data_IF_224036595822
#
_entry.id   IF_224036595822
#
_cell.length_a   1.000
_cell.length_b   1.000
_cell.length_c   1.000
_cell.angle_alpha   90.00
_cell.angle_beta   90.00
_cell.angle_gamma   90.00
#
_symmetry.space_group_name_H-M   'P 1'
#
loop_
_entity.id
_entity.type
_entity.pdbx_description
1 polymer ?
#
# COMPACT_ATOMS: atom_id res chain seq x y z
N UNK A 1 -5.01 -12.58 -1.06
CA UNK A 1 -5.00 -11.83 -2.55
C UNK A 1 -3.35 -11.49 -2.79
N UNK A 2 -2.87 -11.27 -3.23
CA UNK A 2 -2.99 -9.70 -3.71
C UNK A 2 -3.27 -9.04 -2.69
N UNK A 3 -3.56 -7.39 -2.16
CA UNK A 3 -4.50 -7.05 -1.48
C UNK A 3 -5.29 -6.55 -2.42
N UNK A 4 -5.80 -7.02 -3.17
CA UNK A 4 -7.05 -6.86 -3.93
C UNK A 4 -8.06 -6.45 -2.78
N UNK A 5 -8.68 -5.60 -3.12
CA UNK A 5 -10.24 -4.99 -1.92
C UNK A 5 -9.77 -3.93 -1.07
N UNK A 6 -8.10 -3.42 -1.63
CA UNK A 6 -8.01 -2.46 -0.55
C UNK A 6 -8.37 -1.12 -1.64
N UNK A 7 -9.12 0.13 -0.75
CA UNK A 7 -9.86 0.89 -1.48
C UNK A 7 -8.73 2.10 -1.36
N UNK A 8 -8.30 2.74 -1.98
CA UNK A 8 -7.27 4.22 -1.93
C UNK A 8 -8.72 5.35 -1.72
N UNK A 9 -8.45 6.06 -1.01
CA UNK A 9 -9.36 7.24 -0.45
C UNK A 9 -9.02 8.39 -0.46
N UNK A 10 -9.10 9.56 -1.69
CA UNK A 10 -8.38 10.59 -1.41
C UNK A 10 -9.64 11.75 -1.17
N UNK A 11 -9.54 12.46 -0.33
CA UNK A 11 -9.81 13.89 0.02
C UNK A 11 -9.71 14.91 -0.80
N UNK A 12 -10.28 15.56 -1.53
CA UNK A 12 -9.87 16.90 -2.30
C UNK A 12 -11.05 18.16 -2.24
N UNK A 13 -10.59 19.22 -1.62
CA UNK A 13 -11.02 20.56 -1.43
C UNK A 13 -10.77 21.79 -2.32
N UNK A 14 -11.24 21.47 -3.58
CA UNK A 14 -11.56 22.22 -4.68
C UNK A 14 -11.42 23.65 -4.21
N UNK A 15 -11.17 25.04 -4.20
CA UNK A 15 -10.57 26.14 -4.14
C UNK A 15 -11.07 26.90 -5.59
N UNK A 16 -11.95 27.96 -5.36
CA UNK A 16 -12.17 29.03 -6.79
C UNK A 16 -11.09 29.87 -6.39
N UNK A 17 -10.37 30.66 -7.11
CA UNK A 17 -9.68 31.92 -7.43
C UNK A 17 -9.41 32.93 -6.02
N UNK A 18 -10.60 32.69 -5.54
CA UNK A 18 -11.38 33.89 -4.57
C UNK A 18 -11.41 32.60 -2.95
N UNK A 19 -10.64 31.47 -3.28
CA UNK A 19 -10.44 30.69 -2.08
C UNK A 19 -12.32 30.02 -1.27
N UNK A 20 -13.06 30.37 -2.48
CA UNK A 20 -14.88 30.14 -2.10
C UNK A 20 -14.63 28.36 -2.50
N UNK A 21 -15.04 27.63 -1.82
CA UNK A 21 -15.34 26.20 -1.62
C UNK A 21 -16.23 26.12 -2.88
N UNK A 22 -15.77 25.10 -3.98
CA UNK A 22 -16.20 25.11 -5.10
C UNK A 22 -17.07 23.29 -5.02
N UNK A 23 -18.79 23.67 -4.62
CA UNK A 23 -19.82 22.52 -4.65
C UNK A 23 -20.04 21.47 -5.46
N UNK A 24 -19.98 22.79 -6.77
CA UNK A 24 -19.92 21.37 -8.06
C UNK A 24 -18.63 21.81 -9.07
N UNK A 25 -18.08 20.20 -9.14
CA UNK A 25 -16.74 20.07 -10.13
C UNK A 25 -16.65 19.11 -10.30
N UNK A 26 -16.59 19.07 -12.06
CA UNK A 26 -16.59 17.88 -13.05
C UNK A 26 -14.87 17.82 -13.24
N UNK A 27 -14.86 17.05 -13.96
CA UNK A 27 -13.41 16.38 -14.82
C UNK A 27 -12.15 16.77 -13.46
N UNK A 28 -12.06 16.58 -12.18
CA UNK A 28 -11.65 15.64 -11.52
C UNK A 28 -11.02 14.26 -11.44
N UNK A 29 -9.70 14.00 -11.58
CA UNK A 29 -9.41 12.85 -12.13
C UNK A 29 -7.82 12.73 -11.31
N UNK A 30 -7.29 11.19 -10.76
CA UNK A 30 -6.57 11.19 -9.68
C UNK A 30 -5.49 10.37 -11.02
N UNK A 31 -4.30 9.77 -10.95
CA UNK A 31 -3.75 8.55 -11.22
C UNK A 31 -2.51 8.57 -10.38
N UNK A 32 -2.15 7.20 -10.19
CA UNK A 32 -0.99 6.89 -9.78
C UNK A 32 0.00 6.38 -10.91
N UNK A 33 1.21 6.63 -10.69
CA UNK A 33 2.60 6.23 -11.88
C UNK A 33 2.98 4.46 -12.40
N UNK A 34 2.44 3.94 -11.19
CA UNK A 34 2.63 2.22 -11.14
C UNK A 34 1.25 1.38 -10.55
N UNK A 35 0.23 2.16 -10.41
CA UNK A 35 -1.29 1.79 -9.58
C UNK A 35 -1.97 1.20 -11.06
N UNK A 36 -2.97 0.15 -10.80
CA UNK A 36 -3.86 -0.24 -11.73
C UNK A 36 -5.27 0.42 -10.77
N UNK A 37 -6.00 0.52 -11.72
CA UNK A 37 -7.40 1.40 -11.41
C UNK A 37 -8.10 0.58 -12.35
N UNK A 38 -9.03 0.01 -11.82
CA UNK A 38 -9.87 -0.59 -12.71
C UNK A 38 -11.43 0.06 -12.84
N UNK A 39 -11.45 1.50 -11.58
CA UNK A 39 -12.79 2.48 -11.96
C UNK A 39 -12.11 3.63 -11.10
N UNK A 40 -12.19 4.68 -11.68
CA UNK A 40 -12.24 5.70 -10.67
C UNK A 40 -13.83 6.38 -10.40
N UNK A 41 -13.89 6.52 -8.80
CA UNK A 41 -15.39 7.69 -8.58
C UNK A 41 -14.75 8.63 -7.86
N UNK A 42 -15.87 9.86 -7.78
CA UNK A 42 -15.69 10.89 -7.27
C UNK A 42 -17.30 11.23 -7.02
N UNK A 43 -17.12 11.37 -5.35
CA UNK A 43 -18.64 11.89 -4.68
C UNK A 43 -18.59 13.15 -4.16
N UNK A 44 -19.33 13.90 -4.06
CA UNK A 44 -19.69 15.21 -3.31
C UNK A 44 -20.03 14.48 -1.80
N UNK A 45 -18.75 15.18 -0.77
CA UNK A 45 -19.02 15.07 0.54
C UNK A 45 -19.22 15.82 1.35
N UNK A 46 -20.14 17.00 0.90
CA UNK A 46 -20.28 17.78 1.40
C UNK A 46 -19.06 19.08 2.01
N UNK A 47 -18.94 20.07 2.11
CA UNK A 47 -17.99 21.22 2.95
C UNK A 47 -16.98 21.67 1.62
N UNK A 48 -17.39 21.57 0.42
CA UNK A 48 -16.81 21.80 -0.64
C UNK A 48 -15.78 20.81 -0.86
N UNK A 49 -15.95 19.89 0.16
CA UNK A 49 -14.98 18.08 -0.19
C UNK A 49 -15.54 17.26 -1.13
N UNK A 50 -14.18 16.60 -2.06
CA UNK A 50 -14.96 15.37 -2.62
C UNK A 50 -14.04 14.48 -2.39
N UNK A 51 -14.57 12.99 -2.55
CA UNK A 51 -13.98 11.97 -2.72
C UNK A 51 -13.72 10.96 -3.60
N UNK A 52 -12.76 11.04 -3.60
CA UNK A 52 -12.42 10.01 -4.89
C UNK A 52 -11.78 8.82 -4.65
N UNK A 53 -12.34 7.78 -4.91
CA UNK A 53 -12.37 6.87 -4.63
C UNK A 53 -11.46 5.31 -6.07
N UNK A 54 -10.27 4.79 -5.61
CA UNK A 54 -10.53 3.74 -6.41
C UNK A 54 -10.54 2.56 -5.80
N UNK A 55 -11.62 2.01 -6.05
CA UNK A 55 -12.04 0.70 -5.59
C UNK A 55 -11.19 -0.42 -6.35
N UNK A 56 -10.83 -1.24 -5.95
CA UNK A 56 -10.05 -2.57 -6.01
C UNK A 56 -8.41 -1.93 -6.41
N UNK A 57 -7.90 -1.22 -5.73
CA UNK A 57 -6.72 -0.36 -6.10
C UNK A 57 -5.84 -1.56 -5.96
N UNK A 58 -4.93 -1.73 -7.02
CA UNK A 58 -4.18 -2.76 -6.84
C UNK A 58 -2.37 -2.36 -7.15
N UNK A 59 -1.56 -2.74 -6.27
CA UNK A 59 -0.17 -2.15 -6.54
C UNK A 59 0.55 -2.93 -7.15
N UNK A 60 1.43 -2.68 -8.15
CA UNK A 60 1.89 -3.70 -9.01
C UNK A 60 3.30 -4.37 -8.74
N UNK A 61 4.22 -3.19 -7.71
CA UNK A 61 5.30 -3.46 -6.95
C UNK A 61 5.48 -3.16 -5.53
N UNK A 62 6.23 -4.26 -4.74
CA UNK A 62 6.16 -4.26 -3.47
C UNK A 62 7.15 -2.85 -2.95
N UNK A 63 5.83 -2.24 -2.73
CA UNK A 63 6.47 -0.93 -2.06
C UNK A 63 7.14 0.12 -2.59
N UNK A 64 7.36 1.37 -2.29
CA UNK A 64 8.33 2.17 -3.00
C UNK A 64 7.42 3.54 -2.78
N UNK A 65 8.47 4.54 -3.57
CA UNK A 65 7.73 6.00 -3.45
C UNK A 65 6.79 6.07 -5.01
N UNK A 66 5.55 6.68 -5.45
CA UNK A 66 5.33 6.68 -6.76
C UNK A 66 4.96 8.38 -6.72
N UNK A 67 4.41 8.62 -7.96
CA UNK A 67 3.94 9.91 -8.15
C UNK A 67 2.43 9.71 -8.28
N UNK A 68 1.57 10.18 -7.64
CA UNK A 68 0.38 10.67 -7.27
C UNK A 68 -0.65 11.74 -8.40
N UNK A 69 -0.75 11.89 -9.28
CA UNK A 69 -0.94 13.03 -10.01
C UNK A 69 -2.82 13.33 -9.84
N UNK A 70 -2.97 14.20 -9.41
CA UNK A 70 -4.72 14.57 -9.68
C UNK A 70 -4.97 16.03 -10.66
N UNK A 71 -5.63 15.67 -10.80
CA UNK A 71 -5.68 16.58 -12.20
C UNK A 71 -7.08 17.01 -12.15
N UNK A 72 -7.46 18.26 -12.74
CA UNK A 72 -8.72 19.01 -13.31
C UNK A 72 -8.69 19.55 -14.32
N UNK A 73 -9.92 18.78 -15.36
CA UNK A 73 -9.46 19.49 -16.77
C UNK A 73 -8.36 19.03 -17.29
N UNK A 74 -7.79 17.75 -16.86
CA UNK A 74 -6.12 16.99 -17.84
C UNK A 74 -5.31 18.74 -17.98
N UNK A 75 -5.39 19.30 -16.74
CA UNK A 75 -4.59 20.08 -15.59
C UNK A 75 -3.94 19.88 -14.40
N UNK A 76 -2.76 19.82 -13.96
CA UNK A 76 -2.45 19.61 -12.61
C UNK A 76 -2.73 20.36 -11.81
N UNK A 77 -2.83 20.01 -10.58
CA UNK A 77 -3.69 21.03 -9.66
C UNK A 77 -2.36 21.21 -8.91
N UNK A 78 -2.16 22.31 -8.08
CA UNK A 78 -1.31 23.21 -7.29
C UNK A 78 -0.76 22.17 -6.54
N UNK A 79 0.08 21.59 -6.52
CA UNK A 79 1.56 20.57 -6.13
C UNK A 79 1.16 19.40 -6.65
N UNK A 80 0.58 18.74 -7.40
CA UNK A 80 0.67 17.43 -8.05
C UNK A 80 1.75 17.71 -9.57
N UNK A 81 2.59 16.83 -9.19
CA UNK A 81 2.25 15.26 -9.03
C UNK A 81 2.85 15.47 -7.37
N UNK A 82 2.42 14.33 -6.60
CA UNK A 82 2.39 14.22 -5.26
C UNK A 82 3.28 12.64 -5.00
N UNK A 83 4.38 12.58 -4.04
CA UNK A 83 5.05 12.02 -3.59
C UNK A 83 4.74 10.96 -2.82
N UNK A 84 3.93 9.67 -3.13
CA UNK A 84 3.09 9.17 -1.98
C UNK A 84 3.87 7.82 -1.90
N UNK A 85 4.86 7.60 -0.89
CA UNK A 85 5.40 6.10 -0.27
C UNK A 85 4.47 5.12 0.53
N UNK A 86 4.04 4.08 -0.45
CA UNK A 86 3.66 2.82 0.14
C UNK A 86 4.43 1.83 0.70
N UNK A 87 4.16 2.03 1.88
CA UNK A 87 4.77 0.63 2.90
C UNK A 87 4.55 -0.62 2.39
N UNK A 88 5.34 -1.58 3.15
CA UNK A 88 5.40 -3.34 2.41
C UNK A 88 3.94 -3.48 2.60
N UNK A 89 3.71 -4.82 2.06
CA UNK A 89 2.46 -5.20 1.74
C UNK A 89 1.80 -5.86 3.19
N UNK A 90 0.02 -5.59 2.86
CA UNK A 90 -0.58 -6.21 3.36
C UNK A 90 -0.87 -7.50 3.94
N UNK A 91 0.16 -8.32 3.32
CA UNK A 91 -0.04 -9.62 3.47
C UNK A 91 -0.05 -10.07 5.00
N UNK A 92 -0.89 -11.32 5.51
CA UNK A 92 -1.07 -11.90 6.76
C UNK A 92 0.07 -12.92 6.56
N UNK A 93 1.26 -13.39 6.90
CA UNK A 93 2.31 -14.43 6.60
C UNK A 93 1.98 -15.64 6.83
N UNK A 94 2.21 -16.64 5.69
CA UNK A 94 1.65 -17.86 4.78
C UNK A 94 3.02 -18.70 4.72
N UNK A 95 2.57 -19.42 6.32
CA UNK A 95 3.45 -20.50 7.11
C UNK A 95 4.09 -21.48 5.84
N UNK A 96 3.11 -21.65 5.19
CA UNK A 96 3.87 -22.96 3.98
C UNK A 96 4.72 -21.72 2.75
N UNK A 97 4.46 -20.55 3.01
CA UNK A 97 5.65 -19.66 2.02
C UNK A 97 6.57 -18.83 2.56
N UNK A 98 6.65 -19.42 4.11
CA UNK A 98 8.08 -18.74 4.93
C UNK A 98 9.22 -19.96 4.55
N UNK A 99 10.13 -19.62 4.85
CA UNK A 99 11.33 -20.36 5.48
C UNK A 99 12.69 -20.17 5.81
N UNK A 100 13.60 -20.73 6.41
CA UNK A 100 14.51 -20.30 6.90
C UNK A 100 15.48 -19.92 5.92
N UNK A 101 16.02 -18.55 6.09
CA UNK A 101 17.23 -18.28 4.88
C UNK A 101 18.81 -18.43 6.22
N UNK A 102 18.71 -18.62 7.58
CA UNK A 102 20.50 -18.62 8.02
C UNK A 102 19.60 -19.66 8.93
N UNK A 103 20.59 -20.97 9.16
CA UNK A 103 20.76 -21.73 10.26
C UNK A 103 22.40 -21.83 9.94
N UNK A 104 23.02 -22.59 11.33
CA UNK A 104 24.34 -22.95 11.82
C UNK A 104 24.09 -24.84 11.04
N UNK A 105 25.38 -24.95 10.20
CA UNK A 105 25.23 -26.15 10.45
C UNK A 105 25.44 -27.45 11.69
N UNK A 106 26.20 -26.48 12.18
CA UNK A 106 26.49 -27.52 13.08
C UNK A 106 26.22 -26.85 14.95
N UNK A 107 25.13 -27.46 15.73
CA UNK A 107 24.79 -26.61 17.09
C UNK A 107 25.79 -26.98 18.00
N UNK A 108 26.60 -26.62 18.90
CA UNK A 108 27.24 -26.81 20.18
C UNK A 108 26.57 -26.52 21.66
N UNK A 109 26.69 -28.02 22.02
CA UNK A 109 26.08 -27.88 23.21
C UNK A 109 26.56 -26.66 23.95
N UNK A 110 25.79 -25.91 24.84
CA UNK A 110 26.01 -24.47 25.49
C UNK A 110 26.94 -23.25 24.93
N UNK A 111 26.51 -23.52 23.39
CA UNK A 111 26.93 -22.23 22.62
C UNK A 111 25.36 -21.69 21.85
N UNK A 112 25.09 -20.19 22.30
CA UNK A 112 23.96 -19.86 21.72
C UNK A 112 24.15 -19.99 19.96
N UNK A 113 23.25 -19.88 19.58
CA UNK A 113 22.76 -20.09 17.95
C UNK A 113 21.69 -19.47 17.16
N UNK A 114 21.67 -18.55 16.29
CA UNK A 114 20.48 -17.86 15.73
C UNK A 114 20.22 -18.66 14.68
N UNK A 115 18.84 -18.29 14.41
CA UNK A 115 17.91 -18.57 13.49
C UNK A 115 17.07 -18.08 12.86
N UNK A 116 17.22 -17.23 11.38
CA UNK A 116 16.80 -16.43 11.13
C UNK A 116 15.31 -16.56 9.96
N UNK A 117 14.07 -16.70 10.06
CA UNK A 117 13.15 -16.94 9.17
C UNK A 117 12.61 -15.93 8.10
N UNK A 118 12.77 -15.74 7.41
CA UNK A 118 12.05 -14.91 6.20
C UNK A 118 10.49 -15.47 6.20
N UNK A 119 9.67 -14.46 6.60
CA UNK A 119 8.54 -14.08 6.66
C UNK A 119 7.88 -13.82 5.12
N UNK A 120 7.00 -14.60 4.20
CA UNK A 120 6.69 -14.73 3.06
C UNK A 120 5.34 -14.30 3.54
N UNK A 121 4.02 -13.60 2.92
CA UNK A 121 2.71 -13.95 2.48
C UNK A 121 2.47 -15.14 1.69
N UNK A 122 0.94 -15.11 1.41
CA UNK A 122 0.52 -15.93 0.41
C UNK A 122 0.81 -15.71 -0.77
N UNK A 123 1.06 -14.84 -0.97
CA UNK A 123 1.66 -14.75 -3.04
C UNK A 123 2.98 -14.59 -2.95
N UNK A 124 3.52 -15.05 -1.80
CA UNK A 124 5.47 -15.10 -2.41
C UNK A 124 5.92 -13.46 -2.23
N UNK A 125 5.61 -12.30 -1.56
CA UNK A 125 6.17 -11.31 -0.73
C UNK A 125 6.71 -11.30 0.60
N UNK A 126 7.49 -10.56 0.02
CA UNK A 126 8.61 -10.84 1.68
C UNK A 126 7.85 -9.54 2.67
N UNK A 127 7.48 -9.89 3.87
CA UNK A 127 6.93 -9.01 4.81
C UNK A 127 7.99 -8.45 5.72
N UNK A 128 8.44 -7.26 5.87
CA UNK A 128 9.31 -6.18 6.30
C UNK A 128 8.78 -6.44 7.66
N UNK A 129 7.44 -6.45 8.29
CA UNK A 129 6.54 -6.42 9.62
C UNK A 129 6.77 -7.35 9.99
N UNK A 130 6.95 -7.70 11.62
CA UNK A 130 6.87 -8.42 12.35
C UNK A 130 5.22 -8.59 12.90
N UNK A 131 4.96 -9.08 14.75
CA UNK A 131 4.01 -9.12 15.07
C UNK A 131 3.22 -10.22 15.26
N UNK A 132 4.21 -11.61 14.13
CA UNK A 132 3.48 -12.98 13.47
C UNK A 132 4.33 -13.81 14.60
N UNK A 133 3.20 -14.85 15.51
CA UNK A 133 3.51 -15.85 16.19
C UNK A 133 4.35 -16.75 15.48
N UNK A 134 5.82 -17.43 15.89
CA UNK A 134 6.25 -18.15 15.66
C UNK A 134 6.49 -19.58 16.61
N UNK A 135 6.40 -20.47 16.12
CA UNK A 135 6.83 -21.32 17.18
C UNK A 135 7.74 -22.54 16.86
N UNK A 136 9.03 -22.67 17.81
CA UNK A 136 10.29 -23.21 16.93
C UNK A 136 10.20 -24.54 18.21
N UNK A 137 10.61 -26.04 17.56
CA UNK A 137 10.59 -27.13 18.55
C UNK A 137 11.91 -27.79 18.47
N UNK A 138 12.64 -27.98 19.34
CA UNK A 138 13.62 -29.25 19.27
C UNK A 138 13.31 -30.44 19.31
N UNK A 139 13.04 -31.62 18.16
CA UNK A 139 12.63 -33.02 18.49
C UNK A 139 13.79 -33.49 18.76
N UNK A 140 14.24 -33.83 20.06
CA UNK A 140 15.53 -34.97 19.98
C UNK A 140 15.14 -36.50 20.19
#
# INVERSE_FOLDING_TARGET
GKCKDQSMKIVVFPKDKYANDVTNVTGLSFALESGLFEKQLSEYVGYGAFLLIAPNFQIVSSSGTFNMSIKLFDSHIAGSPFAVTISETCGVMKAQNSFLISSPDILVSGVASVFMVQSVDAYGFYLSTGGFVLSASLLL
#
